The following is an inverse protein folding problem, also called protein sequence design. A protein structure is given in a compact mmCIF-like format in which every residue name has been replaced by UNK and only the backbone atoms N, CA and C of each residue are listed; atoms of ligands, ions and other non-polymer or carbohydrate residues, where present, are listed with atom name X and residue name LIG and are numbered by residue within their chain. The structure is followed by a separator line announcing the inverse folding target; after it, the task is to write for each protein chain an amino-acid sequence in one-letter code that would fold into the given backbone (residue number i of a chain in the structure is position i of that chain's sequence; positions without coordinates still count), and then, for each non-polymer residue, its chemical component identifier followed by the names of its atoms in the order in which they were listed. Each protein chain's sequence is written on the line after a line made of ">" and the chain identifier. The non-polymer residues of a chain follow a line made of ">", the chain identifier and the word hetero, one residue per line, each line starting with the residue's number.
data_IF_599503415996
#
_entry.id   IF_599503415996
#
_cell.length_a   1.000
_cell.length_b   1.000
_cell.length_c   1.000
_cell.angle_alpha   90.00
_cell.angle_beta   90.00
_cell.angle_gamma   90.00
#
_symmetry.space_group_name_H-M   'P 1'
#
loop_
_entity.id
_entity.type
_entity.pdbx_description
1 polymer ?
#
# COMPACT_ATOMS: atom_id res chain seq x y z
N UNK A 1 -39.39 15.05 6.56
CA UNK A 1 -39.50 13.53 6.06
C UNK A 1 -39.46 12.59 7.79
N UNK A 2 -40.56 11.76 7.70
CA UNK A 2 -40.04 10.68 8.92
C UNK A 2 -39.53 9.96 9.01
N UNK A 3 -38.12 9.85 8.08
CA UNK A 3 -37.18 8.92 8.21
C UNK A 3 -36.04 9.72 9.01
N UNK A 4 -36.40 11.19 9.41
CA UNK A 4 -35.62 12.02 10.05
C UNK A 4 -35.89 12.57 11.44
N UNK A 5 -36.85 13.13 11.11
CA UNK A 5 -38.02 13.96 12.30
C UNK A 5 -38.79 12.87 13.41
N UNK A 6 -38.82 11.36 13.36
CA UNK A 6 -38.95 10.40 13.86
C UNK A 6 -38.30 9.67 14.70
N UNK A 7 -38.36 8.95 15.71
CA UNK A 7 -37.69 8.23 16.88
C UNK A 7 -37.64 7.06 16.03
N UNK A 8 -38.35 6.29 15.81
CA UNK A 8 -38.63 5.23 14.68
C UNK A 8 -37.68 5.37 13.68
N UNK A 9 -37.64 6.04 12.99
CA UNK A 9 -37.05 6.91 11.54
C UNK A 9 -35.46 6.73 11.62
N UNK A 10 -35.12 7.10 12.65
CA UNK A 10 -33.81 7.49 13.29
C UNK A 10 -33.20 6.17 13.63
N UNK A 11 -33.65 5.46 14.55
CA UNK A 11 -33.06 3.85 14.66
C UNK A 11 -33.29 2.93 13.32
N UNK A 12 -33.98 3.09 12.36
CA UNK A 12 -34.02 2.51 11.31
C UNK A 12 -32.97 2.78 10.33
N UNK A 13 -32.25 4.10 10.52
CA UNK A 13 -30.89 4.55 9.81
C UNK A 13 -30.05 4.30 10.47
N UNK A 14 -30.44 4.06 11.42
CA UNK A 14 -28.63 3.21 12.78
C UNK A 14 -29.29 2.13 12.42
N UNK A 15 -30.04 0.96 12.27
CA UNK A 15 -29.85 -0.35 11.78
C UNK A 15 -29.66 -0.28 10.33
N UNK A 16 -29.88 0.38 9.79
CA UNK A 16 -29.20 -0.11 8.10
C UNK A 16 -27.89 0.38 8.15
N UNK A 17 -27.47 1.39 8.44
CA UNK A 17 -25.94 1.66 8.70
C UNK A 17 -25.41 0.90 9.44
N UNK A 18 -25.68 0.18 10.46
CA UNK A 18 -24.69 -1.02 11.14
C UNK A 18 -24.84 -2.16 10.18
N UNK A 19 -26.35 -2.53 9.84
CA UNK A 19 -25.81 -3.75 8.92
C UNK A 19 -25.03 -3.69 8.00
N UNK A 20 -24.89 -2.24 7.43
CA UNK A 20 -23.82 -2.33 6.15
C UNK A 20 -22.57 -2.26 6.53
N UNK A 21 -22.14 -1.56 8.20
CA UNK A 21 -21.13 -1.61 8.26
C UNK A 21 -20.90 -3.29 9.83
N UNK A 22 -21.36 -3.85 9.59
CA UNK A 22 -21.32 -5.32 9.79
C UNK A 22 -21.06 -6.23 8.57
N UNK A 23 -21.41 -5.95 7.43
CA UNK A 23 -20.77 -6.92 6.18
C UNK A 23 -19.66 -6.24 6.00
N UNK A 24 -19.11 -4.99 6.02
CA UNK A 24 -17.83 -4.50 5.48
C UNK A 24 -16.97 -5.37 6.45
N UNK A 25 -17.27 -5.40 8.03
CA UNK A 25 -16.14 -5.62 8.91
C UNK A 25 -15.94 -7.14 8.42
N UNK A 26 -16.87 -8.13 8.27
CA UNK A 26 -16.88 -8.95 7.98
C UNK A 26 -16.00 -9.25 6.85
N UNK A 27 -16.47 -8.95 5.30
CA UNK A 27 -15.57 -9.08 4.59
C UNK A 27 -14.24 -8.91 4.68
N UNK A 28 -13.88 -7.46 5.23
CA UNK A 28 -12.51 -7.11 5.08
C UNK A 28 -12.31 -8.21 6.30
N UNK A 29 -12.59 -8.49 7.28
CA UNK A 29 -12.03 -9.69 8.36
C UNK A 29 -11.68 -10.72 7.28
N UNK A 30 -12.59 -11.85 6.22
CA UNK A 30 -12.10 -12.75 5.40
C UNK A 30 -11.03 -12.24 4.58
N UNK A 31 -10.47 -10.92 3.78
CA UNK A 31 -10.12 -10.76 2.78
C UNK A 31 -8.95 -10.76 3.48
N UNK A 32 -8.62 -10.17 4.72
CA UNK A 32 -7.44 -10.08 5.28
C UNK A 32 -6.96 -11.32 5.93
N UNK A 33 -7.60 -12.32 6.67
CA UNK A 33 -7.36 -14.07 6.81
C UNK A 33 -6.79 -14.62 5.64
N UNK A 34 -6.85 -14.05 4.35
CA UNK A 34 -6.11 -14.37 3.30
C UNK A 34 -4.26 -14.31 3.58
N UNK A 35 -4.03 -13.07 4.10
CA UNK A 35 -2.64 -12.59 4.47
C UNK A 35 -1.95 -13.63 5.91
N UNK A 36 -2.61 -14.64 6.25
CA UNK A 36 -2.46 -15.62 7.54
C UNK A 36 -1.85 -16.39 7.01
N UNK A 37 -2.48 -17.32 5.47
CA UNK A 37 -2.34 -18.60 5.33
C UNK A 37 -1.66 -18.59 3.38
N UNK A 38 -1.45 -17.45 3.03
CA UNK A 38 -1.14 -16.88 1.42
C UNK A 38 -1.18 -15.51 1.50
N UNK A 39 -0.26 -15.14 2.00
CA UNK A 39 0.55 -13.85 1.63
C UNK A 39 1.14 -13.27 0.22
N UNK A 40 1.09 -13.89 -0.49
CA UNK A 40 1.36 -13.50 -1.85
C UNK A 40 -0.50 -13.35 -2.87
N UNK A 41 -1.06 -14.06 -2.35
CA UNK A 41 -2.53 -13.85 -2.56
C UNK A 41 -2.93 -12.29 -2.14
N UNK A 42 -2.63 -12.63 -0.76
CA UNK A 42 -2.73 -11.17 -0.24
C UNK A 42 -3.23 -9.84 -0.87
N UNK A 43 -1.47 -9.59 -1.71
CA UNK A 43 -0.93 -8.69 -2.45
C UNK A 43 -2.11 -8.23 -3.75
N UNK A 44 -2.04 -9.50 -4.36
CA UNK A 44 -3.20 -9.41 -5.43
C UNK A 44 -4.98 -8.95 -5.15
N UNK A 45 -5.32 -9.11 -3.81
CA UNK A 45 -6.17 -8.89 -3.20
C UNK A 45 -6.33 -7.13 -2.74
N UNK A 46 -5.24 -6.85 -2.65
CA UNK A 46 -4.39 -5.53 -2.27
C UNK A 46 -4.56 -4.77 -3.74
N UNK A 47 -4.02 -5.26 -4.56
CA UNK A 47 -4.16 -4.57 -5.81
C UNK A 47 -5.36 -4.39 -6.74
N UNK A 48 -6.05 -5.29 -6.35
CA UNK A 48 -7.69 -5.97 -6.82
C UNK A 48 -8.18 -4.80 -6.43
N UNK A 49 -7.87 -4.13 -5.00
CA UNK A 49 -8.86 -2.99 -3.70
C UNK A 49 -8.42 -2.02 -3.94
N UNK A 50 -7.25 -1.54 -4.75
CA UNK A 50 -6.27 -0.09 -5.16
C UNK A 50 -7.28 0.57 -5.75
N UNK A 51 -6.89 2.12 -6.04
CA UNK A 51 -7.48 3.00 -6.60
C UNK A 51 -8.54 2.62 -7.57
N UNK A 52 -8.80 1.48 -7.83
CA UNK A 52 -10.07 1.39 -9.20
C UNK A 52 -11.41 2.03 -9.03
N UNK A 53 -11.72 2.74 -9.92
CA UNK A 53 -13.22 3.25 -9.89
C UNK A 53 -14.03 2.57 -8.93
N UNK A 54 -13.95 0.72 -9.55
CA UNK A 54 -15.13 0.58 -8.59
C UNK A 54 -14.96 0.64 -6.65
N UNK A 55 -13.60 0.03 -6.05
CA UNK A 55 -12.93 0.33 -5.08
C UNK A 55 -13.31 1.66 -4.74
N UNK A 56 -12.79 3.19 -5.10
CA UNK A 56 -13.39 4.23 -4.76
C UNK A 56 -14.69 4.57 -4.33
N UNK A 57 -15.33 3.99 -5.08
CA UNK A 57 -17.18 4.44 -5.37
C UNK A 57 -17.26 3.91 -3.73
N UNK A 58 -16.76 2.86 -3.66
CA UNK A 58 -17.53 1.45 -2.54
C UNK A 58 -16.42 2.34 -0.87
N UNK A 59 -15.63 2.70 -1.49
CA UNK A 59 -14.85 3.44 -0.24
C UNK A 59 -15.36 4.99 0.17
N UNK A 60 -16.10 5.53 -0.68
CA UNK A 60 -16.45 6.65 -0.34
C UNK A 60 -17.61 6.54 -0.06
N UNK A 61 -18.54 5.53 -0.27
CA UNK A 61 -20.10 5.14 0.07
C UNK A 61 -19.30 4.53 1.70
N UNK A 62 -18.88 3.71 1.81
CA UNK A 62 -18.27 3.35 3.28
C UNK A 62 -18.02 4.90 4.16
N UNK A 63 -17.39 5.53 3.62
CA UNK A 63 -17.36 6.88 4.37
C UNK A 63 -18.50 7.42 4.85
N UNK A 64 -19.59 7.29 3.73
CA UNK A 64 -20.41 8.26 4.14
C UNK A 64 -21.44 7.80 4.93
N UNK A 65 -21.50 6.33 4.83
CA UNK A 65 -22.45 5.63 5.66
C UNK A 65 -21.61 5.54 7.43
N UNK A 66 -19.91 5.12 7.57
CA UNK A 66 -19.72 5.81 8.59
C UNK A 66 -19.94 7.01 9.21
N UNK A 67 -19.75 8.03 8.12
CA UNK A 67 -19.98 9.40 8.91
C UNK A 67 -21.61 9.21 9.49
N UNK A 68 -22.58 8.81 8.42
CA UNK A 68 -24.22 8.87 9.14
C UNK A 68 -23.94 8.31 10.42
N UNK A 69 -23.79 6.88 10.41
CA UNK A 69 -23.64 6.08 11.73
C UNK A 69 -23.11 6.94 12.99
N UNK A 70 -22.41 7.59 13.03
CA UNK A 70 -21.90 8.35 14.00
C UNK A 70 -22.93 9.74 14.50
N UNK A 71 -23.03 10.48 13.10
CA UNK A 71 -24.25 11.52 13.13
C UNK A 71 -25.37 10.96 14.29
N UNK A 72 -26.01 10.30 13.32
CA UNK A 72 -27.22 9.32 13.98
C UNK A 72 -27.24 9.12 15.83
N UNK A 73 -25.71 7.96 15.78
CA UNK A 73 -25.48 8.11 17.05
C UNK A 73 -25.20 9.00 18.18
N UNK A 74 -24.94 9.64 17.88
CA UNK A 74 -24.13 11.29 18.88
C UNK A 74 -26.14 11.54 18.50
N UNK A 75 -26.09 12.00 17.95
CA UNK A 75 -27.80 12.69 17.99
C UNK A 75 -29.06 12.15 18.87
N UNK A 76 -28.56 10.08 18.79
CA UNK A 76 -30.01 9.57 19.31
C UNK A 76 -28.72 9.71 21.21
N UNK A 77 -28.17 9.38 21.13
CA UNK A 77 -26.89 9.63 22.74
C UNK A 77 -27.33 11.19 23.28
N UNK A 78 -27.56 12.04 22.68
CA UNK A 78 -27.75 13.33 23.53
C UNK A 78 -29.36 12.81 23.42
N UNK A 79 -30.25 12.94 22.62
CA UNK A 79 -31.39 12.58 22.80
C UNK A 79 -32.31 11.65 23.96
N UNK A 80 -31.46 10.39 24.09
CA UNK A 80 -31.36 9.64 25.09
C UNK A 80 -30.61 10.16 26.61
N UNK A 81 -30.16 11.16 26.90
CA UNK A 81 -29.71 11.68 27.77
C UNK A 81 -30.53 12.82 27.91
N UNK A 82 -31.01 13.71 27.16
CA UNK A 82 -31.85 14.73 27.94
C UNK A 82 -33.34 14.10 28.20
N UNK A 83 -33.28 13.20 27.83
CA UNK A 83 -34.98 12.29 27.98
C UNK A 83 -35.26 12.13 29.23
N UNK A 84 -33.92 10.95 29.80
CA UNK A 84 -33.77 10.84 30.91
C UNK A 84 -33.30 11.67 32.08
N UNK A 85 -33.15 13.21 31.60
CA UNK A 85 -32.74 14.42 32.40
C UNK A 85 -31.52 14.35 33.50
N UNK A 86 -31.38 15.03 35.00
CA UNK A 86 -30.40 15.12 35.65
C UNK A 86 -31.20 14.18 36.66
N UNK A 87 -31.67 13.64 36.74
CA UNK A 87 -32.45 12.49 37.94
C UNK A 87 -31.38 11.25 37.66
N UNK A 88 -30.47 11.12 39.10
CA UNK A 88 -29.94 10.02 39.03
C UNK A 88 -30.45 8.39 39.69
N UNK A 89 -30.22 7.83 38.94
CA UNK A 89 -31.32 6.86 39.12
C UNK A 89 -31.64 6.57 40.49
N UNK A 90 -32.94 6.40 41.20
CA UNK A 90 -33.56 6.36 42.43
C UNK A 90 -33.52 4.11 42.69
N UNK A 91 -32.72 4.04 42.17
CA UNK A 91 -32.61 2.51 42.03
C UNK A 91 -31.19 2.14 41.51
N UNK A 92 -30.17 2.16 42.27
CA UNK A 92 -28.70 1.81 41.61
C UNK A 92 -28.80 0.06 41.75
N UNK A 93 -29.72 -0.44 41.46
CA UNK A 93 -29.55 -1.62 41.04
C UNK A 93 -29.83 -1.56 39.64
N UNK A 94 -28.70 -2.41 38.70
CA UNK A 94 -29.38 -2.64 36.98
C UNK A 94 -30.40 -3.17 37.37
N UNK A 95 -31.77 -2.80 36.00
CA UNK A 95 -32.89 -3.07 35.75
C UNK A 95 -32.19 -4.80 35.41
N UNK A 96 -32.92 -5.49 35.70
CA UNK A 96 -32.69 -7.08 35.48
C UNK A 96 -32.47 -7.05 33.49
N UNK A 97 -31.80 -7.62 33.08
CA UNK A 97 -31.06 -7.51 31.46
C UNK A 97 -30.84 -6.69 30.77
N UNK A 98 -30.17 -5.64 31.05
CA UNK A 98 -29.68 -4.19 30.80
C UNK A 98 -27.60 -4.79 30.51
N UNK A 99 -27.57 -5.11 29.54
CA UNK A 99 -26.27 -5.15 28.99
C UNK A 99 -25.12 -4.33 29.47
N UNK A 100 -23.99 -4.14 29.67
CA UNK A 100 -22.82 -2.88 30.50
C UNK A 100 -22.46 -2.46 28.99
N UNK A 101 -22.22 -3.18 27.68
CA UNK A 101 -22.12 -2.58 26.15
C UNK A 101 -23.25 -1.84 26.30
N UNK A 102 -24.57 -1.76 26.45
CA UNK A 102 -25.33 -1.21 26.18
C UNK A 102 -25.48 0.58 26.95
N UNK A 103 -24.88 0.47 28.07
CA UNK A 103 -25.24 1.52 28.74
C UNK A 103 -23.50 2.43 28.29
N UNK A 104 -22.62 1.95 27.58
CA UNK A 104 -21.26 2.65 27.15
C UNK A 104 -21.01 2.25 25.72
N UNK A 105 -22.19 2.15 24.82
CA UNK A 105 -21.99 2.08 23.20
C UNK A 105 -21.59 2.76 22.59
N UNK A 106 -22.16 4.49 23.10
CA UNK A 106 -21.02 5.81 22.52
C UNK A 106 -19.63 5.37 22.91
N UNK A 107 -19.49 5.66 24.18
CA UNK A 107 -18.21 5.39 24.47
C UNK A 107 -17.01 4.33 23.79
N UNK A 108 -17.64 3.21 23.40
CA UNK A 108 -17.23 2.11 22.82
C UNK A 108 -16.88 2.53 21.27
N UNK A 109 -18.00 3.27 20.52
CA UNK A 109 -18.26 3.73 19.28
C UNK A 109 -16.83 4.82 18.91
N UNK A 110 -16.52 5.58 20.19
CA UNK A 110 -15.92 7.00 20.59
C UNK A 110 -13.85 6.13 19.88
N UNK A 111 -14.04 4.47 21.40
CA UNK A 111 -12.94 4.25 20.88
C UNK A 111 -12.49 3.08 19.49
N UNK A 112 -13.48 2.96 18.84
CA UNK A 112 -13.47 2.29 17.33
C UNK A 112 -13.11 3.28 16.60
N UNK A 113 -13.51 4.53 16.43
CA UNK A 113 -13.19 5.39 15.86
C UNK A 113 -11.98 5.86 15.64
N UNK A 114 -11.50 6.28 17.00
CA UNK A 114 -10.12 6.44 16.92
C UNK A 114 -8.78 4.97 16.78
N UNK A 115 -9.27 4.11 16.70
CA UNK A 115 -8.74 2.71 16.36
C UNK A 115 -9.25 2.88 14.86
N UNK A 116 -9.88 3.46 14.23
CA UNK A 116 -9.86 3.19 12.99
C UNK A 116 -8.89 4.10 12.62
N UNK A 117 -8.97 6.06 13.15
CA UNK A 117 -7.96 6.77 12.22
C UNK A 117 -6.77 6.09 12.32
N UNK A 118 -5.92 5.33 13.46
CA UNK A 118 -4.91 4.54 13.21
C UNK A 118 -4.53 3.65 12.27
N UNK A 119 -5.65 2.68 12.25
CA UNK A 119 -5.78 1.73 11.09
C UNK A 119 -5.45 2.71 9.18
N UNK A 120 -6.47 3.82 9.08
CA UNK A 120 -6.47 4.27 8.19
C UNK A 120 -4.86 4.87 7.99
N UNK A 121 -4.62 5.55 8.72
CA UNK A 121 -2.93 6.16 8.73
C UNK A 121 -1.99 4.94 8.01
N UNK A 122 -2.26 4.11 8.93
CA UNK A 122 -1.38 2.78 8.65
C UNK A 122 -1.73 2.19 7.49
N UNK A 123 -2.65 1.73 6.43
CA UNK A 123 -3.19 1.34 5.84
C UNK A 123 -3.61 1.82 5.05
N UNK A 124 -4.70 2.40 4.72
CA UNK A 124 -5.42 3.12 3.74
C UNK A 124 -4.89 4.61 3.19
N UNK A 125 -4.15 4.69 3.91
CA UNK A 125 -3.18 6.33 3.28
C UNK A 125 -2.27 5.69 2.58
N UNK A 126 -1.81 4.90 3.20
CA UNK A 126 -0.52 4.22 2.35
C UNK A 126 -0.56 3.81 1.28
N UNK A 127 -1.92 3.31 0.99
CA UNK A 127 -1.90 2.35 -0.20
C UNK A 127 -2.94 3.45 -1.28
N UNK A 128 -4.62 3.37 -0.72
CA UNK A 128 -5.19 3.93 -1.66
C UNK A 128 -5.04 5.37 -1.80
N UNK A 129 -4.72 6.17 -1.14
CA UNK A 129 -4.63 7.54 -0.83
C UNK A 129 -3.47 7.77 -1.88
N UNK A 130 -2.03 7.44 -1.42
CA UNK A 130 -1.37 7.38 -1.91
C UNK A 130 -1.06 7.09 -3.13
N UNK A 131 -1.98 6.41 -4.08
CA UNK A 131 -2.05 5.83 -5.28
C UNK A 131 -2.93 6.77 -6.10
N UNK A 132 -4.01 7.67 -5.39
CA UNK A 132 -4.74 8.92 -5.72
C UNK A 132 -3.70 9.88 -6.26
N UNK A 133 -2.94 9.97 -5.32
CA UNK A 133 -1.50 11.21 -4.88
C UNK A 133 -1.09 11.34 -6.19
N UNK A 134 -0.63 10.18 -7.02
CA UNK A 134 0.72 9.45 -7.60
C UNK A 134 1.82 9.76 -6.87
N UNK A 135 1.46 9.63 -6.12
CA UNK A 135 2.80 9.69 -5.00
C UNK A 135 3.58 8.24 -4.45
N UNK A 136 3.06 7.25 -5.32
CA UNK A 136 4.03 6.06 -5.32
C UNK A 136 5.26 6.06 -4.85
N UNK A 137 5.63 6.13 -3.67
CA UNK A 137 7.27 6.53 -3.07
C UNK A 137 7.58 5.28 -3.60
N UNK A 138 9.25 4.29 -2.64
CA UNK A 138 9.70 3.34 -3.25
C UNK A 138 9.37 2.01 -3.16
N UNK A 139 8.55 2.10 -2.33
CA UNK A 139 7.25 0.94 -1.83
C UNK A 139 6.32 0.97 -2.84
N UNK A 140 5.59 -0.33 -3.53
CA UNK A 140 4.58 -0.11 -4.26
C UNK A 140 3.54 -0.50 -3.61
N UNK A 141 2.48 0.15 -3.64
CA UNK A 141 1.09 0.54 -2.84
C UNK A 141 0.40 -0.63 -3.15
N UNK A 142 0.44 -1.26 -3.91
CA UNK A 142 0.16 -2.87 -4.20
C UNK A 142 0.27 -4.08 -2.93
N UNK A 143 1.71 -3.31 -2.58
CA UNK A 143 2.47 -4.20 -1.49
C UNK A 143 1.93 -4.38 -0.11
N UNK A 144 0.97 -4.74 0.05
CA UNK A 144 0.19 -4.81 1.48
C UNK A 144 0.75 -5.42 2.51
N UNK A 145 1.40 -6.86 2.38
CA UNK A 145 2.60 -7.73 2.97
C UNK A 145 3.10 -6.38 4.08
N UNK A 146 3.92 -5.51 2.58
CA UNK A 146 5.31 -4.48 3.09
C UNK A 146 4.53 -3.57 4.44
N UNK A 147 2.75 -2.75 4.00
CA UNK A 147 2.59 -2.28 5.01
C UNK A 147 2.36 -3.10 6.31
N UNK A 148 1.53 -4.45 6.26
CA UNK A 148 1.45 -5.65 7.07
C UNK A 148 2.86 -5.75 8.43
N UNK A 149 4.12 -5.28 7.73
CA UNK A 149 5.79 -5.22 7.95
C UNK A 149 5.82 -4.37 8.65
N UNK A 150 5.46 -2.99 8.13
CA UNK A 150 5.91 -1.41 9.13
C UNK A 150 4.67 -1.25 10.03
N UNK A 151 3.83 -1.93 9.77
CA UNK A 151 2.86 -1.24 10.74
C UNK A 151 2.85 -2.30 11.99
N UNK A 152 3.05 -3.83 11.79
CA UNK A 152 3.11 -4.82 13.13
C UNK A 152 4.81 -4.82 13.41
N UNK A 153 5.72 -4.38 12.90
CA UNK A 153 6.92 -4.66 13.39
C UNK A 153 6.91 -3.58 14.56
N UNK A 154 6.57 -2.33 14.61
CA UNK A 154 5.85 -1.56 16.01
C UNK A 154 5.11 -1.98 16.99
N UNK A 155 5.89 -2.46 18.17
CA UNK A 155 5.70 -3.07 19.04
C UNK A 155 4.27 -2.62 19.75
N UNK A 156 3.45 -1.16 19.29
CA UNK A 156 2.59 -1.02 20.35
C UNK A 156 0.97 -1.08 19.17
N UNK A 157 1.64 -1.26 18.08
CA UNK A 157 0.26 -1.58 17.23
C UNK A 157 0.04 -2.47 17.35
N UNK A 158 -0.28 -4.11 17.97
CA UNK A 158 -0.86 -4.83 18.52
C UNK A 158 -1.63 -4.51 19.76
N UNK A 159 -1.00 -3.32 20.64
CA UNK A 159 -1.99 -2.93 21.66
C UNK A 159 -2.78 -2.64 21.32
N UNK A 160 -2.54 -1.59 20.72
CA UNK A 160 -4.01 -0.67 20.39
C UNK A 160 -5.09 -1.21 18.93
N UNK A 161 -4.26 -2.14 18.26
CA UNK A 161 -5.13 -3.18 17.57
C UNK A 161 -6.78 -3.82 18.64
N UNK A 162 -5.72 -4.53 19.23
CA UNK A 162 -6.63 -5.43 20.95
C UNK A 162 -7.70 -4.76 21.34
N UNK A 163 -6.98 -3.53 22.18
CA UNK A 163 -8.11 -2.45 22.87
C UNK A 163 -9.23 -1.89 21.77
N UNK A 164 -9.04 -1.96 20.57
CA UNK A 164 -10.23 -1.31 19.13
C UNK A 164 -10.87 -2.78 19.01
N UNK A 165 -10.51 -4.18 18.98
CA UNK A 165 -11.11 -5.08 18.42
C UNK A 165 -11.69 -5.30 19.85
N UNK A 166 -11.36 -5.80 21.39
CA UNK A 166 -12.68 -5.58 22.44
C UNK A 166 -13.61 -4.58 22.26
N UNK A 167 -13.65 -3.13 22.22
CA UNK A 167 -14.08 -2.69 21.51
C UNK A 167 -15.21 -2.68 20.57
N UNK A 168 -14.66 -3.16 19.62
CA UNK A 168 -15.60 -3.29 18.40
C UNK A 168 -16.60 -4.81 18.22
N UNK A 169 -15.71 -5.97 19.43
CA UNK A 169 -16.61 -7.01 19.89
C UNK A 169 -18.10 -6.27 20.71
N UNK A 170 -17.63 -5.46 21.85
CA UNK A 170 -18.87 -5.46 22.71
C UNK A 170 -20.13 -4.40 21.41
N UNK A 171 -19.36 -3.25 20.78
CA UNK A 171 -20.24 -2.33 19.98
C UNK A 171 -21.39 -3.48 18.62
N UNK A 172 -20.30 -4.50 18.18
CA UNK A 172 -21.04 -5.23 17.12
C UNK A 172 -21.65 -6.74 17.42
N UNK A 173 -21.22 -6.71 18.72
CA UNK A 173 -21.55 -8.19 20.04
C UNK A 173 -23.36 -7.52 19.97
N UNK A 174 -23.63 -6.42 20.32
CA UNK A 174 -25.14 -5.82 21.08
C UNK A 174 -26.01 -4.60 19.66
N UNK A 175 -24.77 -4.19 18.78
CA UNK A 175 -25.40 -3.75 17.15
C UNK A 175 -25.87 -4.54 16.51
N UNK A 176 -25.44 -5.90 16.51
CA UNK A 176 -26.36 -6.81 15.45
C UNK A 176 -27.48 -7.22 15.78
N UNK A 177 -27.58 -7.82 17.13
CA UNK A 177 -28.91 -8.28 17.71
C UNK A 177 -30.02 -7.26 17.47
N UNK A 178 -28.92 -6.04 17.50
CA UNK A 178 -30.17 -4.85 18.44
C UNK A 178 -30.92 -4.12 16.95
N UNK A 179 -30.22 -4.47 15.30
CA UNK A 179 -31.10 -3.82 14.61
C UNK A 179 -31.79 -4.82 13.93
N UNK A 180 -32.37 -5.98 14.22
CA UNK A 180 -33.29 -7.07 14.13
C UNK A 180 -34.58 -6.56 14.80
N UNK A 181 -33.75 -6.16 16.15
CA UNK A 181 -34.89 -5.52 16.68
C UNK A 181 -35.27 -4.11 16.65
N UNK A 182 -34.65 -3.40 15.47
CA UNK A 182 -35.43 -2.44 15.45
C UNK A 182 -36.17 -2.46 13.73
N UNK A 183 -35.93 -3.30 13.18
CA UNK A 183 -37.28 -3.73 12.24
C UNK A 183 -38.02 -4.95 12.61
N UNK A 184 -38.43 -5.19 13.48
CA UNK A 184 -39.60 -6.03 14.16
C UNK A 184 -38.83 -7.58 14.29
N UNK A 185 -38.37 -7.67 14.08
CA UNK A 185 -37.70 -9.46 14.02
C UNK A 185 -37.91 -9.73 15.68
N UNK A 186 -38.37 -9.61 16.66
CA UNK A 186 -38.07 -9.34 18.25
C UNK A 186 -39.27 -10.71 18.76
N UNK A 187 -39.97 -11.16 18.00
CA UNK A 187 -40.86 -11.67 19.38
C UNK A 187 -39.65 -12.88 20.16
N UNK A 188 -40.49 -13.44 21.07
CA UNK A 188 -39.76 -14.04 22.30
C UNK A 188 -38.97 -14.95 22.10
N UNK A 189 -39.02 -15.68 21.09
CA UNK A 189 -38.10 -16.55 20.29
C UNK A 189 -37.23 -16.59 19.60
N UNK A 190 -37.26 -15.70 18.64
CA UNK A 190 -36.28 -15.06 17.42
C UNK A 190 -35.22 -14.42 18.08
N UNK A 191 -35.43 -13.45 19.15
CA UNK A 191 -34.35 -12.38 19.93
C UNK A 191 -33.42 -13.49 20.66
N UNK A 192 -34.12 -14.20 21.27
CA UNK A 192 -32.74 -15.33 22.44
C UNK A 192 -31.88 -15.67 21.22
N UNK A 193 -32.54 -15.83 20.25
CA UNK A 193 -31.83 -17.27 19.17
C UNK A 193 -30.28 -16.14 18.07
N UNK A 194 -31.04 -14.76 17.69
CA UNK A 194 -30.45 -13.74 17.11
C UNK A 194 -29.24 -12.87 18.18
N UNK A 195 -29.53 -13.31 19.67
CA UNK A 195 -28.34 -12.75 20.23
C UNK A 195 -27.68 -13.50 20.65
N UNK A 196 -27.60 -15.21 20.64
CA UNK A 196 -26.60 -15.95 20.34
C UNK A 196 -25.75 -16.11 19.28
N UNK A 197 -26.77 -16.11 17.83
CA UNK A 197 -25.90 -15.83 16.81
C UNK A 197 -24.99 -14.48 16.67
N UNK A 198 -25.49 -13.33 17.27
CA UNK A 198 -24.67 -12.06 17.70
C UNK A 198 -23.17 -12.50 18.21
N UNK A 199 -23.55 -13.12 19.51
CA UNK A 199 -22.16 -13.60 20.43
C UNK A 199 -21.24 -14.41 19.42
N UNK A 200 -21.58 -15.48 18.88
CA UNK A 200 -20.62 -16.26 18.03
C UNK A 200 -20.29 -15.90 17.14
N UNK A 201 -20.85 -15.09 16.02
CA UNK A 201 -20.62 -14.50 14.85
C UNK A 201 -19.87 -13.30 15.36
N UNK A 202 -20.02 -12.53 16.36
CA UNK A 202 -18.89 -11.26 16.69
C UNK A 202 -17.62 -11.78 17.23
N UNK A 203 -17.73 -12.83 17.99
CA UNK A 203 -16.63 -13.49 18.80
C UNK A 203 -15.86 -14.43 17.54
N UNK A 204 -16.44 -15.19 16.90
CA UNK A 204 -15.37 -15.71 15.84
C UNK A 204 -14.84 -14.05 14.60
N UNK A 205 -15.26 -13.66 14.21
CA UNK A 205 -14.41 -12.35 13.86
C UNK A 205 -13.70 -11.35 14.47
N UNK A 206 -13.83 -11.28 15.46
CA UNK A 206 -13.22 -10.36 16.21
C UNK A 206 -11.90 -11.41 16.94
N UNK A 207 -11.65 -12.93 16.91
CA UNK A 207 -10.78 -13.99 17.16
C UNK A 207 -9.90 -13.65 16.11
N UNK A 208 -10.68 -14.28 14.75
CA UNK A 208 -9.81 -13.59 13.79
C UNK A 208 -9.10 -12.37 13.62
N UNK A 209 -9.39 -11.35 14.03
CA UNK A 209 -8.81 -10.27 13.74
C UNK A 209 -7.58 -10.34 15.20
N UNK A 210 -7.68 -10.81 16.04
CA UNK A 210 -6.66 -11.23 17.06
C UNK A 210 -5.75 -11.89 16.53
N UNK A 211 -6.42 -12.67 16.25
CA UNK A 211 -5.33 -14.31 15.18
C UNK A 211 -4.37 -13.04 14.50
N UNK A 212 -5.32 -12.22 13.51
CA UNK A 212 -4.69 -12.03 12.52
C UNK A 212 -3.17 -10.93 12.90
N UNK A 213 -3.42 -9.69 14.45
CA UNK A 213 -3.15 -8.62 14.28
C UNK A 213 -1.90 -9.88 15.41
N UNK A 214 -2.20 -10.77 16.14
CA UNK A 214 -0.65 -12.00 16.67
C UNK A 214 0.39 -12.66 15.35
N UNK A 215 -0.19 -13.26 14.74
CA UNK A 215 0.25 -13.87 13.94
C UNK A 215 1.35 -12.65 12.80
N UNK A 216 0.68 -11.47 12.02
CA UNK A 216 1.34 -10.39 11.33
C UNK A 216 2.52 -9.72 12.53
N UNK A 217 2.55 -9.81 13.35
CA UNK A 217 3.42 -9.28 14.40
C UNK A 217 4.74 -10.37 14.68
N UNK A 218 3.94 -11.28 15.14
CA UNK A 218 5.29 -12.45 14.97
C UNK A 218 6.32 -12.69 13.65
N UNK A 219 5.46 -12.41 12.06
CA UNK A 219 5.64 -12.62 11.76
C UNK A 219 7.00 -11.03 10.83
N UNK A 220 6.49 -9.93 11.43
CA UNK A 220 6.98 -8.69 11.14
C UNK A 220 7.82 -8.81 11.95
N UNK A 221 8.07 -9.23 13.14
CA UNK A 221 9.37 -9.33 13.93
C UNK A 221 10.43 -10.59 13.30
N UNK A 222 10.08 -10.85 12.72
CA UNK A 222 11.37 -12.58 12.14
C UNK A 222 11.23 -11.71 10.68
N UNK A 223 10.73 -10.78 9.89
CA UNK A 223 11.24 -10.21 9.14
C UNK A 223 10.49 -11.00 7.78
N UNK A 224 9.52 -11.94 8.09
CA UNK A 224 8.98 -12.93 6.99
C UNK A 224 8.41 -12.16 5.52
N UNK A 225 8.15 -10.94 5.88
CA UNK A 225 7.60 -10.21 4.88
C UNK A 225 8.53 -9.71 3.41
N UNK A 226 9.53 -9.56 4.45
CA UNK A 226 10.66 -8.70 3.43
C UNK A 226 11.58 -10.01 3.18
N UNK A 227 11.37 -10.34 4.15
CA UNK A 227 13.25 -11.80 3.55
C UNK A 227 12.38 -13.12 2.86
N UNK A 228 11.07 -13.31 2.30
CA UNK A 228 10.08 -14.14 1.92
C UNK A 228 10.56 -14.08 0.68
N UNK A 229 11.19 -15.64 -0.51
CA UNK A 229 11.52 -15.18 -1.81
C UNK A 229 10.43 -14.94 -2.98
N UNK A 230 9.25 -15.17 -2.16
CA UNK A 230 7.96 -15.43 -3.29
C UNK A 230 7.59 -14.15 -3.12
N UNK A 231 7.34 -13.78 -1.87
CA UNK A 231 7.04 -12.21 -2.13
C UNK A 231 7.80 -11.08 -2.59
N UNK A 232 9.20 -11.31 -2.22
CA UNK A 232 10.31 -10.77 -3.05
C UNK A 232 10.39 -10.62 -4.53
N UNK A 233 10.15 -12.00 -4.96
CA UNK A 233 9.54 -12.18 -6.19
C UNK A 233 8.56 -11.74 -7.09
N UNK A 234 7.14 -11.41 -6.48
CA UNK A 234 6.42 -10.10 -6.52
C UNK A 234 6.19 -8.91 -6.57
N UNK A 235 7.10 -8.26 -5.38
CA UNK A 235 6.89 -7.04 -4.96
C UNK A 235 8.27 -6.66 -6.80
N UNK A 236 8.88 -7.18 -7.29
CA UNK A 236 10.17 -6.84 -7.99
C UNK A 236 8.76 -6.55 -9.19
N UNK A 237 8.03 -7.40 -9.57
CA UNK A 237 7.03 -7.50 -10.39
C UNK A 237 6.38 -5.98 -10.38
N UNK A 238 5.58 -5.97 -9.20
CA UNK A 238 5.31 -4.75 -8.86
C UNK A 238 5.50 -3.26 -8.96
N UNK A 239 7.44 -3.66 -8.81
CA UNK A 239 7.81 -2.16 -8.94
C UNK A 239 8.29 -1.94 -10.37
N UNK A 240 8.37 -3.15 -11.30
CA UNK A 240 8.69 -3.17 -12.79
C UNK A 240 7.15 -2.31 -13.46
N UNK A 241 6.22 -3.36 -13.35
CA UNK A 241 4.55 -2.91 -13.45
C UNK A 241 5.00 -1.34 -13.55
N UNK A 242 4.97 -0.63 -12.18
CA UNK A 242 4.69 0.82 -11.80
C UNK A 242 5.65 1.74 -12.71
N UNK A 243 6.91 1.38 -13.02
CA UNK A 243 7.87 1.77 -13.96
C UNK A 243 7.70 1.66 -15.45
N UNK A 244 6.78 1.06 -15.98
CA UNK A 244 6.14 1.23 -17.17
C UNK A 244 7.26 -0.11 -17.63
N UNK A 245 7.95 -0.95 -16.80
CA UNK A 245 8.84 -1.93 -17.83
C UNK A 245 8.41 -3.26 -17.45
N UNK A 246 6.99 -3.73 -17.12
CA UNK A 246 6.21 -4.48 -16.66
C UNK A 246 6.23 -5.03 -18.08
N UNK A 247 6.33 -6.86 -17.85
CA UNK A 247 5.99 -7.34 -19.46
C UNK A 247 6.05 -9.07 -18.68
N UNK A 248 5.44 -9.84 -20.08
CA UNK A 248 5.39 -11.27 -19.44
C UNK A 248 6.62 -12.07 -18.64
N UNK A 249 7.52 -11.68 -17.96
CA UNK A 249 8.83 -12.33 -17.94
C UNK A 249 8.70 -12.02 -16.55
N UNK A 250 8.66 -12.95 -15.43
CA UNK A 250 8.92 -12.73 -14.34
C UNK A 250 10.46 -12.84 -13.88
N UNK A 251 11.33 -11.34 -13.29
CA UNK A 251 12.68 -11.36 -13.11
C UNK A 251 12.39 -12.00 -11.58
N UNK A 252 12.94 -13.05 -11.45
CA UNK A 252 13.74 -13.37 -10.29
C UNK A 252 14.35 -11.87 -9.25
N UNK A 253 14.16 -12.21 -8.49
CA UNK A 253 14.48 -11.15 -7.07
C UNK A 253 16.19 -11.14 -6.88
N UNK A 254 16.89 -11.95 -7.04
CA UNK A 254 18.26 -11.99 -6.98
C UNK A 254 19.09 -11.35 -8.40
N UNK A 255 18.39 -11.75 -9.66
CA UNK A 255 18.94 -11.29 -10.88
C UNK A 255 17.94 -9.79 -10.75
N UNK A 256 17.07 -9.34 -10.16
CA UNK A 256 16.73 -7.99 -10.27
C UNK A 256 17.85 -7.15 -9.21
N UNK A 257 18.11 -7.43 -8.43
CA UNK A 257 19.35 -7.44 -7.31
C UNK A 257 20.51 -6.75 -7.87
N UNK A 258 20.96 -7.62 -8.54
CA UNK A 258 22.24 -7.98 -9.02
C UNK A 258 22.19 -6.37 -10.37
N UNK A 259 21.02 -6.62 -11.19
CA UNK A 259 20.96 -6.15 -12.39
C UNK A 259 20.60 -4.39 -11.72
N UNK A 260 20.12 -4.09 -10.76
CA UNK A 260 19.83 -2.65 -10.30
C UNK A 260 20.71 -2.07 -9.54
N UNK A 261 21.84 -3.39 -9.08
CA UNK A 261 22.98 -2.87 -8.09
C UNK A 261 23.55 -2.21 -9.40
N UNK A 262 24.44 -3.05 -10.64
CA UNK A 262 25.19 -2.86 -11.53
C UNK A 262 24.44 -1.53 -12.18
N UNK A 263 23.45 -1.19 -12.39
CA UNK A 263 22.61 -0.32 -12.92
C UNK A 263 23.08 1.56 -11.75
N UNK A 264 22.85 1.22 -10.27
CA UNK A 264 23.25 2.16 -9.63
C UNK A 264 24.50 2.76 -9.53
N UNK A 265 25.14 1.73 -9.56
CA UNK A 265 26.89 1.78 -9.28
C UNK A 265 27.65 2.52 -10.88
N UNK A 266 26.49 2.25 -12.23
CA UNK A 266 27.24 3.07 -13.43
C UNK A 266 26.81 4.45 -12.98
N UNK A 267 25.21 5.09 -12.79
CA UNK A 267 25.00 5.93 -11.81
C UNK A 267 25.84 6.79 -11.17
N UNK A 268 26.67 6.37 -10.67
CA UNK A 268 27.11 6.42 -9.48
C UNK A 268 29.10 6.59 -9.66
N UNK A 269 28.93 6.14 -11.03
CA UNK A 269 30.49 6.56 -11.35
C UNK A 269 30.64 7.67 -12.75
N UNK A 270 29.67 7.92 -12.71
CA UNK A 270 29.29 9.09 -13.99
C UNK A 270 29.98 10.38 -12.73
N UNK A 271 31.19 11.44 -13.63
CA UNK A 271 30.98 12.56 -13.36
C UNK A 271 30.08 13.64 -13.70
N UNK A 272 30.12 14.55 -13.13
CA UNK A 272 29.19 15.77 -13.82
C UNK A 272 29.15 16.33 -15.06
N UNK A 273 30.32 16.15 -15.70
CA UNK A 273 30.74 16.29 -17.40
C UNK A 273 29.92 15.66 -17.71
N UNK A 274 30.32 14.10 -17.70
CA UNK A 274 29.75 13.08 -18.17
C UNK A 274 28.14 12.60 -18.45
N UNK A 275 27.64 13.03 -16.84
CA UNK A 275 26.14 13.36 -17.27
C UNK A 275 25.67 14.44 -18.11
N UNK A 276 26.18 15.61 -17.71
CA UNK A 276 25.84 16.54 -18.81
C UNK A 276 25.88 16.31 -19.60
N UNK A 277 26.63 15.62 -20.20
CA UNK A 277 27.20 15.06 -21.89
C UNK A 277 25.63 13.84 -22.15
N UNK A 278 25.22 13.10 -21.48
CA UNK A 278 24.14 12.21 -21.66
C UNK A 278 22.83 13.15 -21.39
N UNK A 279 22.76 13.95 -20.74
CA UNK A 279 21.34 14.47 -20.85
C UNK A 279 21.09 15.78 -22.11
N UNK A 280 22.34 15.77 -22.60
CA UNK A 280 22.01 16.39 -23.85
C UNK A 280 21.63 15.68 -24.82
N UNK A 281 22.07 14.22 -24.82
CA UNK A 281 22.01 13.59 -26.01
C UNK A 281 20.03 13.05 -25.67
N UNK A 282 19.63 12.44 -24.01
CA UNK A 282 18.42 11.86 -23.48
C UNK A 282 17.90 12.92 -23.11
N UNK A 283 16.98 13.46 -22.92
CA UNK A 283 15.99 14.64 -22.19
C UNK A 283 15.45 14.01 -20.92
N UNK A 284 15.46 12.60 -21.06
CA UNK A 284 14.82 11.77 -19.99
C UNK A 284 15.56 11.09 -19.23
N UNK A 285 16.96 11.16 -19.45
CA UNK A 285 18.32 10.80 -18.41
C UNK A 285 17.65 10.91 -17.06
N UNK A 286 17.31 12.38 -16.13
CA UNK A 286 17.16 12.47 -15.37
C UNK A 286 15.87 11.53 -14.31
N UNK A 287 15.15 10.86 -15.20
CA UNK A 287 13.66 10.39 -15.07
C UNK A 287 14.14 8.46 -14.93
N UNK A 288 15.38 8.88 -15.75
CA UNK A 288 16.04 7.26 -15.91
C UNK A 288 16.96 6.84 -15.03
N UNK A 289 18.07 7.72 -14.50
CA UNK A 289 18.41 7.64 -13.07
C UNK A 289 17.36 7.68 -11.78
N UNK A 290 16.04 8.71 -11.73
CA UNK A 290 15.07 8.69 -10.98
C UNK A 290 14.59 7.09 -10.42
N UNK A 291 14.05 5.96 -11.94
CA UNK A 291 13.71 5.22 -11.49
C UNK A 291 14.76 4.23 -10.92
N UNK A 292 15.97 4.48 -11.38
CA UNK A 292 17.10 3.26 -11.49
C UNK A 292 17.63 3.49 -9.67
N UNK A 293 17.48 4.37 -9.23
CA UNK A 293 17.55 5.26 -8.00
C UNK A 293 16.41 4.58 -6.54
N UNK A 294 15.46 4.82 -7.20
CA UNK A 294 13.87 4.21 -6.46
C UNK A 294 13.97 2.77 -6.38
N UNK A 295 14.63 1.69 -7.66
CA UNK A 295 14.57 0.55 -7.26
C UNK A 295 15.94 -0.12 -6.84
N UNK A 296 16.88 0.53 -6.58
CA UNK A 296 18.39 0.41 -5.67
C UNK A 296 17.35 0.16 -4.18
N UNK A 297 17.00 1.87 -3.79
CA UNK A 297 16.41 2.11 -2.84
C UNK A 297 15.20 1.23 -2.07
N UNK A 298 14.67 0.70 -2.82
CA UNK A 298 13.46 -0.51 -2.82
C UNK A 298 14.35 -1.96 -2.29
N UNK A 299 15.79 -2.08 -3.09
CA UNK A 299 16.24 -3.17 -2.68
C UNK A 299 17.41 -2.78 -0.59
N UNK A 300 17.61 -1.81 -1.25
CA UNK A 300 17.86 -1.37 0.37
C UNK A 300 16.85 -1.74 1.66
N UNK A 301 15.75 -1.15 0.91
CA UNK A 301 14.42 -1.51 2.04
C UNK A 301 14.48 -2.92 2.46
N UNK A 302 14.17 -3.65 1.44
CA UNK A 302 14.11 -4.76 1.47
C UNK A 302 15.19 -6.00 2.33
N UNK A 303 16.41 -5.25 1.99
CA UNK A 303 17.38 -5.83 3.18
C UNK A 303 17.56 -5.48 3.83
N UNK A 304 16.95 -4.06 4.61
CA UNK A 304 17.16 -3.71 6.01
C UNK A 304 17.97 -2.92 6.41
N UNK A 305 18.75 -2.36 5.20
CA UNK A 305 19.57 -1.68 4.95
C UNK A 305 19.29 0.17 5.32
N UNK A 306 20.44 1.13 4.77
CA UNK A 306 19.93 2.24 5.40
C UNK A 306 18.95 2.45 3.69
N UNK A 307 17.86 3.42 3.15
CA UNK A 307 17.87 3.84 2.01
C UNK A 307 18.92 4.29 0.86
N UNK A 308 19.15 5.55 1.37
CA UNK A 308 20.57 5.97 0.45
C UNK A 308 21.90 5.35 0.73
N UNK A 309 21.78 4.02 1.52
CA UNK A 309 22.91 3.35 1.68
C UNK A 309 23.48 2.83 0.39
N UNK A 310 25.09 3.68 -0.05
CA UNK A 310 25.32 3.09 -1.31
C UNK A 310 26.42 1.70 -1.85
N UNK A 311 25.87 1.14 -2.83
CA UNK A 311 26.91 -0.17 -2.82
C UNK A 311 28.14 -0.22 -2.60
N UNK A 312 28.37 -1.09 -1.94
CA UNK A 312 30.05 -1.34 -1.96
C UNK A 312 30.85 -1.67 -3.26
N UNK A 313 31.29 -0.72 -3.62
CA UNK A 313 32.02 -0.85 -4.80
C UNK A 313 32.94 -2.22 -4.89
N UNK A 314 33.04 -3.19 -5.90
CA UNK A 314 34.00 -3.89 -6.03
C UNK A 314 35.29 -3.48 -5.70
N UNK A 315 35.70 -3.93 -4.75
CA UNK A 315 37.30 -3.78 -4.26
C UNK A 315 38.00 -4.14 -5.67
N UNK A 316 39.10 -3.09 -5.98
CA UNK A 316 39.44 -3.49 -7.77
C UNK A 316 40.17 -4.48 -7.56
N UNK A 317 39.94 -5.90 -7.60
CA UNK A 317 40.66 -7.52 -7.35
C UNK A 317 41.74 -7.52 -8.96
N UNK A 318 42.56 -7.11 -8.57
CA UNK A 318 44.06 -7.32 -10.20
C UNK A 318 44.06 -8.15 -10.71
N UNK A 319 43.21 -9.50 -9.75
CA UNK A 319 42.96 -11.04 -10.66
C UNK A 319 41.91 -11.65 -11.40
N UNK A 320 41.06 -10.63 -11.51
CA UNK A 320 39.60 -11.09 -12.96
C UNK A 320 40.47 -10.22 -13.89
N UNK A 321 40.85 -10.19 -14.37
CA UNK A 321 41.45 -9.64 -15.76
C UNK A 321 41.04 -10.66 -16.68
N UNK A 322 39.70 -11.37 -17.50
CA UNK A 322 40.15 -11.83 -18.34
C UNK A 322 41.43 -12.07 -18.80
N UNK A 323 41.59 -13.43 -18.97
CA UNK A 323 43.22 -13.62 -19.81
C UNK A 323 42.91 -13.74 -21.32
N UNK A 324 42.66 -12.86 -22.06
CA UNK A 324 42.71 -13.19 -23.24
C UNK A 324 42.46 -11.54 -23.84
N UNK A 325 43.40 -10.51 -23.77
CA UNK A 325 43.46 -9.93 -24.52
C UNK A 325 44.83 -9.91 -25.62
N UNK A 326 44.61 -9.88 -26.75
CA UNK A 326 46.00 -10.01 -27.71
C UNK A 326 46.66 -8.69 -27.43
N UNK A 327 48.13 -8.84 -26.77
CA UNK A 327 49.09 -7.93 -26.39
C UNK A 327 49.05 -7.01 -28.15
N UNK A 328 49.14 -5.91 -27.92
CA UNK A 328 49.02 -4.72 -29.14
C UNK A 328 50.48 -5.30 -30.12
N UNK A 329 50.95 -5.93 -31.39
CA UNK A 329 51.66 -6.31 -31.52
C UNK A 329 52.50 -4.85 -32.01
N UNK A 330 53.69 -4.47 -31.58
CA UNK A 330 54.24 -3.41 -31.71
C UNK A 330 54.94 -3.73 -33.05
N UNK A 331 54.04 -2.56 -33.99
CA UNK A 331 54.08 -2.42 -35.32
C UNK A 331 55.68 -1.51 -35.44
N UNK A 332 56.54 -2.17 -35.58
CA UNK A 332 57.61 -1.97 -35.99
C UNK A 332 57.66 -1.48 -37.60
N UNK A 333 58.23 -0.29 -37.55
CA UNK A 333 58.19 0.22 -38.81
C UNK A 333 59.83 0.56 -39.37
N UNK A 334 59.47 -0.43 -40.43
CA UNK A 334 60.77 -0.82 -41.66
C UNK A 334 60.44 0.21 -42.78
N UNK A 335 61.46 1.02 -42.94
CA UNK A 335 61.35 1.61 -43.66
C UNK A 335 62.00 0.80 -44.87
N UNK A 336 61.38 0.51 -46.05
CA UNK A 336 61.51 0.46 -47.10
C UNK A 336 60.92 0.45 -48.51
N UNK A 337 61.16 1.47 -49.40
CA UNK A 337 61.08 1.85 -50.31
C UNK A 337 60.65 0.72 -51.81
N UNK A 338 59.26 1.35 -51.88
CA UNK A 338 59.25 1.13 -53.51
C UNK A 338 58.33 2.49 -54.36
N UNK A 339 59.44 2.27 -55.08
CA UNK A 339 59.13 3.47 -57.05
C UNK A 339 57.53 3.81 -57.19
N UNK A 340 57.85 5.09 -58.21
CA UNK A 340 56.56 5.59 -59.07
C UNK A 340 56.25 4.80 -60.00
N UNK A 341 54.80 4.74 -60.39
CA UNK A 341 54.61 4.58 -61.32
C UNK A 341 53.18 5.27 -61.67
N UNK A 342 53.03 5.71 -63.04
CA UNK A 342 52.41 7.14 -63.47
C UNK A 342 51.05 6.82 -63.91
N UNK A 343 49.68 7.69 -63.23
CA UNK A 343 48.77 8.27 -64.51
C UNK A 343 47.24 7.08 -64.40
N UNK A 344 46.16 7.93 -64.57
CA UNK A 344 45.62 8.75 -65.04
C UNK A 344 44.48 10.13 -64.09
N UNK A 345 44.37 11.07 -64.26
CA UNK A 345 43.01 11.44 -63.59
C UNK A 345 42.03 11.42 -64.87
N UNK A 346 40.83 11.67 -64.20
CA UNK A 346 39.75 12.40 -64.98
C UNK A 346 38.43 12.55 -63.57
N UNK A 347 38.00 13.65 -63.69
CA UNK A 347 36.70 14.58 -62.89
C UNK A 347 37.20 15.07 -61.50
N UNK A 348 38.10 16.48 -62.13
CA UNK A 348 37.12 17.50 -61.74
C UNK A 348 36.33 18.05 -62.51
N UNK A 349 35.35 18.52 -61.94
CA UNK A 349 33.57 19.31 -62.13
C UNK A 349 32.81 19.69 -61.82
N UNK A 350 32.34 20.05 -61.06
CA UNK A 350 32.60 21.96 -60.66
C UNK A 350 31.75 22.30 -59.34
N UNK A 351 32.87 22.72 -58.92
CA UNK A 351 32.40 23.92 -58.20
C UNK A 351 32.73 25.29 -58.00
N UNK A 352 32.18 26.50 -57.64
CA UNK A 352 31.83 27.50 -57.92
C UNK A 352 31.13 28.41 -59.06
N UNK A 353 30.09 28.95 -59.18
CA UNK A 353 29.46 30.25 -59.06
C UNK A 353 27.72 29.61 -58.83
N UNK A 354 27.39 31.14 -57.76
CA UNK A 354 27.46 32.28 -57.96
C UNK A 354 27.11 32.60 -56.45
N UNK A 355 27.83 33.55 -56.00
CA UNK A 355 27.48 34.91 -55.22
C UNK A 355 26.86 35.91 -55.25
N UNK A 356 25.63 36.42 -55.00
CA UNK A 356 25.55 37.67 -54.91
C UNK A 356 24.04 38.00 -54.82
N UNK A 357 23.19 38.77 -53.86
CA UNK A 357 22.71 39.91 -54.12
C UNK A 357 21.71 39.74 -53.81
N UNK A 358 20.51 40.14 -53.22
CA UNK A 358 19.58 41.31 -52.70
C UNK A 358 18.77 40.81 -51.54
N UNK A 359 18.10 41.30 -50.06
CA UNK A 359 18.03 42.91 -50.14
C UNK A 359 16.62 43.05 -50.41
N UNK A 360 15.82 43.57 -49.37
CA UNK A 360 14.50 43.77 -49.41
C UNK A 360 13.66 43.01 -49.86
N UNK A 361 12.45 42.75 -49.04
CA UNK A 361 11.27 43.50 -48.52
C UNK A 361 10.43 42.78 -47.13
#
# INVERSE_FOLDING_TARGET
>A
MWLTSSSIGRKFIMALTGACLVLFVTFHCVMNAIALVWPTAYNVICEFLGANWYALVASMGLALLFIIHIIWASMLTIQNRRARGNQRYSISKNAPGVEWSSKNMYVLGVVILAFLVVHLIQFWAKMQLAEIEGHEGIIPVQAGTIFIQEAFKCAWTPVVYIIGFVALWFHMNHGFWSMFQTIGWNNTIWIQRLKKVSAWWTSIVVALFVAQALVFTVKANQDYYTTNNALRNQYVGMVLDNLGMGGNQSIEYDAFKEQATQAYSQILSLNEQQKQMIRNQSPEFDKEVEKITNMYQFLNYLEGKDINAKPELPQFNPMMMPQGMPQGEKVEVSEEEVTAEEVPAENAAAAAEADNNTVNQ
#
